data_IF_102446597061
#
_entry.id   IF_102446597061
#
_cell.length_a   1.000
_cell.length_b   1.000
_cell.length_c   1.000
_cell.angle_alpha   90.00
_cell.angle_beta   90.00
_cell.angle_gamma   90.00
#
_symmetry.space_group_name_H-M   'P 1'
#
loop_
_entity.id
_entity.type
_entity.pdbx_description
1 polymer ?
#
# COMPACT_ATOMS: atom_id res chain seq x y z
N UNK A 1 -5.43 8.48 -13.26
CA UNK A 1 -4.08 8.41 -12.09
C UNK A 1 -4.58 9.77 -11.22
N UNK A 2 -4.13 8.48 -9.84
CA UNK A 2 -4.22 9.30 -8.50
C UNK A 2 -2.62 9.96 -8.75
N UNK A 3 -2.83 11.06 -8.58
CA UNK A 3 -1.87 11.90 -8.28
C UNK A 3 -1.30 11.78 -6.55
N UNK A 4 0.40 11.41 -6.20
CA UNK A 4 0.43 10.27 -4.97
C UNK A 4 0.05 11.93 -3.96
N UNK A 5 0.65 13.06 -4.47
CA UNK A 5 0.54 14.60 -3.29
C UNK A 5 -1.48 14.29 -2.79
N UNK A 6 -2.15 14.25 -4.07
CA UNK A 6 -3.62 13.89 -3.52
C UNK A 6 -3.84 12.69 -2.34
N UNK A 7 -3.45 11.50 -2.58
CA UNK A 7 -3.32 10.93 -1.48
C UNK A 7 -2.65 11.11 -0.47
N UNK A 8 -1.82 11.62 -0.61
CA UNK A 8 -0.78 11.62 0.72
C UNK A 8 -1.51 12.74 1.81
N UNK A 9 -2.03 13.65 1.22
CA UNK A 9 -2.65 15.07 1.96
C UNK A 9 -4.09 13.71 2.54
N UNK A 10 -5.33 13.75 1.57
CA UNK A 10 -6.41 13.42 1.55
C UNK A 10 -6.88 12.70 2.28
N UNK A 11 -5.87 11.49 2.26
CA UNK A 11 -6.22 10.33 3.19
C UNK A 11 -5.32 9.57 4.38
N UNK A 12 -3.60 9.74 4.22
CA UNK A 12 -2.90 9.45 4.85
C UNK A 12 -2.85 10.37 6.22
N UNK A 13 -2.42 11.50 5.70
CA UNK A 13 -2.38 12.89 6.67
C UNK A 13 -3.59 13.17 6.85
N UNK A 14 -5.08 12.94 6.39
CA UNK A 14 -6.42 13.24 7.41
C UNK A 14 -6.83 12.40 8.60
N UNK A 15 -5.84 11.00 8.56
CA UNK A 15 -6.19 9.61 9.35
C UNK A 15 -5.17 9.71 10.40
N UNK A 16 -4.24 10.39 10.25
CA UNK A 16 -3.06 11.31 11.19
C UNK A 16 -2.55 10.24 11.50
N UNK A 17 -1.73 9.57 10.70
CA UNK A 17 -0.02 9.37 10.33
C UNK A 17 0.36 8.80 8.91
N UNK A 18 1.24 9.32 8.54
CA UNK A 18 2.16 8.91 7.32
C UNK A 18 3.15 8.36 7.87
N UNK A 19 3.43 7.03 7.61
CA UNK A 19 4.97 6.51 7.41
C UNK A 19 5.31 5.92 5.62
N UNK A 20 6.20 6.62 5.09
CA UNK A 20 6.40 5.74 3.81
C UNK A 20 7.65 4.73 3.95
N UNK A 21 7.95 3.74 2.70
CA UNK A 21 9.39 2.92 2.98
C UNK A 21 9.21 3.14 1.23
N UNK A 22 11.11 3.25 0.69
CA UNK A 22 11.27 3.07 -0.08
C UNK A 22 11.90 1.56 -0.58
N UNK A 23 11.76 0.98 -1.41
CA UNK A 23 12.32 -0.09 -1.93
C UNK A 23 13.22 -0.54 -3.30
N UNK A 24 14.49 -0.86 -2.95
CA UNK A 24 14.99 -0.93 -4.62
C UNK A 24 15.20 -2.02 -4.64
N UNK A 25 14.89 -2.55 -6.29
CA UNK A 25 14.51 -4.04 -6.79
C UNK A 25 16.09 -4.20 -6.90
N UNK A 26 16.22 -5.63 -6.62
CA UNK A 26 17.29 -6.50 -6.75
C UNK A 26 18.70 -5.81 -5.82
N UNK A 27 18.64 -5.12 -4.94
CA UNK A 27 19.14 -4.32 -3.94
C UNK A 27 21.31 -5.27 -3.69
N UNK A 28 21.97 -4.13 -3.92
CA UNK A 28 23.13 -4.80 -3.42
C UNK A 28 23.18 -4.82 -1.70
N UNK A 29 23.56 -5.63 -1.33
CA UNK A 29 23.31 -6.18 -0.16
C UNK A 29 23.39 -4.57 1.30
N UNK A 30 22.34 -4.75 1.77
CA UNK A 30 22.19 -3.96 2.54
C UNK A 30 21.91 -2.58 2.85
N UNK A 31 21.54 -2.23 1.27
CA UNK A 31 20.58 -0.92 0.59
C UNK A 31 19.20 -0.65 0.30
N UNK A 32 18.56 -1.70 0.15
CA UNK A 32 17.74 -2.21 -0.20
C UNK A 32 16.45 -1.36 -0.01
N UNK A 33 15.98 -0.53 1.78
CA UNK A 33 15.08 -0.82 2.12
C UNK A 33 15.44 0.47 3.02
N UNK A 34 14.67 1.80 3.09
CA UNK A 34 14.63 2.69 3.73
C UNK A 34 13.06 3.05 4.32
N UNK A 35 12.84 3.13 5.18
CA UNK A 35 11.48 4.39 5.61
C UNK A 35 11.52 5.51 6.26
N UNK A 36 10.58 6.20 6.51
CA UNK A 36 10.51 7.43 7.08
C UNK A 36 8.80 7.84 7.69
N UNK A 37 8.97 8.00 8.45
CA UNK A 37 7.61 8.74 9.71
C UNK A 37 7.74 10.67 9.32
N UNK A 38 6.40 11.26 8.91
CA UNK A 38 6.43 12.12 8.80
C UNK A 38 5.50 12.83 9.58
N UNK A 39 4.40 11.85 10.59
CA UNK A 39 3.53 12.10 11.11
C UNK A 39 2.20 12.85 10.21
N UNK A 40 1.91 13.66 10.07
CA UNK A 40 0.84 14.40 9.30
C UNK A 40 1.38 15.72 8.21
N UNK A 41 2.60 15.66 8.10
CA UNK A 41 3.62 16.45 7.37
C UNK A 41 3.34 15.90 5.67
N UNK A 42 2.20 15.96 4.98
CA UNK A 42 2.29 15.64 3.52
C UNK A 42 2.54 15.95 2.68
N UNK A 43 3.37 17.65 3.01
CA UNK A 43 4.40 18.26 2.07
C UNK A 43 5.94 17.49 1.99
N UNK A 44 6.63 16.63 3.04
CA UNK A 44 7.01 16.89 3.37
C UNK A 44 7.40 15.09 2.62
N UNK A 45 6.87 14.42 3.08
CA UNK A 45 5.99 13.32 2.56
C UNK A 45 6.02 13.10 1.33
N UNK A 46 5.61 13.93 0.36
CA UNK A 46 5.62 13.83 -1.25
C UNK A 46 6.50 14.06 -1.64
N UNK A 47 7.35 15.10 -1.39
CA UNK A 47 8.94 15.37 -1.30
C UNK A 47 9.38 14.80 -1.46
N UNK A 48 9.80 13.50 -0.18
CA UNK A 48 10.16 12.29 -0.21
C UNK A 48 9.81 11.55 -0.88
N UNK A 49 8.67 11.31 -1.01
CA UNK A 49 8.20 10.28 -1.77
C UNK A 49 9.07 10.35 -3.42
N UNK A 50 8.86 11.73 -4.01
CA UNK A 50 8.97 11.65 -5.62
C UNK A 50 10.85 11.73 -5.87
N UNK A 51 11.33 12.34 -4.57
CA UNK A 51 12.79 12.36 -4.73
C UNK A 51 13.91 10.68 -4.70
N UNK A 52 12.90 9.87 -3.76
CA UNK A 52 12.94 8.55 -3.99
C UNK A 52 12.75 7.76 -4.93
N UNK A 53 11.61 8.18 -5.63
CA UNK A 53 11.37 7.34 -6.74
C UNK A 53 11.69 8.29 -8.01
N UNK A 54 12.76 9.39 -7.99
CA UNK A 54 13.15 9.31 -9.15
C UNK A 54 14.87 8.47 -9.07
N UNK A 55 14.98 8.14 -8.05
CA UNK A 55 16.30 7.34 -8.15
C UNK A 55 15.88 5.94 -8.11
N UNK A 56 14.55 5.89 -8.97
CA UNK A 56 14.40 4.09 -9.22
C UNK A 56 14.21 3.49 -8.12
N UNK A 57 13.15 4.13 -6.89
CA UNK A 57 13.15 3.13 -5.97
C UNK A 57 11.52 3.28 -5.70
N UNK A 58 10.72 2.21 -5.84
CA UNK A 58 9.63 1.78 -5.38
C UNK A 58 8.96 2.25 -4.33
N UNK A 59 7.71 2.95 -3.95
CA UNK A 59 7.09 4.12 -2.96
C UNK A 59 6.26 3.33 -2.66
N UNK A 60 6.06 2.60 -1.35
CA UNK A 60 5.09 2.33 -0.28
C UNK A 60 4.80 3.69 1.15
N UNK A 61 3.67 2.93 1.54
CA UNK A 61 2.95 2.91 2.86
C UNK A 61 2.80 2.60 3.40
N UNK A 62 2.78 2.49 4.66
CA UNK A 62 2.38 1.53 6.15
C UNK A 62 1.07 2.09 5.68
N UNK A 63 0.05 0.63 5.79
CA UNK A 63 -1.43 1.08 6.08
C UNK A 63 -1.77 1.30 7.84
N UNK A 64 -1.39 0.73 8.49
CA UNK A 64 -0.67 1.24 9.85
C UNK A 64 -0.80 2.66 10.15
N UNK A 65 -0.95 3.24 11.31
CA UNK A 65 0.18 4.18 12.20
C UNK A 65 1.15 3.87 12.54
N UNK A 66 1.89 4.15 12.86
CA UNK A 66 3.48 3.94 12.75
C UNK A 66 4.10 4.74 13.69
N UNK A 67 4.60 4.15 15.13
CA UNK A 67 5.36 5.45 15.96
C UNK A 67 6.36 6.41 15.62
N UNK A 68 6.29 7.16 16.01
CA UNK A 68 7.40 8.33 15.68
C UNK A 68 8.50 8.09 15.55
N UNK A 69 9.17 8.53 14.16
CA UNK A 69 11.10 8.33 14.61
C UNK A 69 12.02 6.93 14.05
N UNK A 70 10.08 6.55 13.12
CA UNK A 70 11.24 5.18 12.26
C UNK A 70 11.53 5.37 11.01
N UNK A 71 12.33 4.98 10.93
CA UNK A 71 13.34 5.21 9.68
C UNK A 71 13.42 4.10 8.60
N UNK A 72 12.83 2.56 8.94
CA UNK A 72 13.35 1.54 8.04
C UNK A 72 11.70 1.10 8.32
N UNK A 73 11.28 0.18 7.20
CA UNK A 73 10.33 -0.52 7.24
C UNK A 73 9.56 -1.31 8.88
N UNK A 74 8.78 -0.24 8.97
CA UNK A 74 7.33 -1.32 9.85
C UNK A 74 7.16 -2.41 9.98
N UNK A 75 7.43 -3.30 11.30
CA UNK A 75 6.91 -4.02 11.84
C UNK A 75 5.29 -4.26 12.75
N UNK A 76 5.13 -5.32 13.15
CA UNK A 76 3.98 -4.91 14.08
C UNK A 76 4.12 -4.18 15.57
N UNK A 77 5.55 -4.63 16.08
CA UNK A 77 5.64 -3.75 16.64
C UNK A 77 5.75 -2.33 16.89
N UNK A 78 6.05 -1.87 15.47
CA UNK A 78 6.02 -0.35 15.48
C UNK A 78 4.86 0.19 15.19
N UNK A 79 3.49 -0.60 15.39
CA UNK A 79 2.17 -0.13 14.91
C UNK A 79 1.90 0.31 16.38
N UNK A 80 1.02 1.89 16.24
CA UNK A 80 0.48 2.59 17.35
C UNK A 80 -0.86 2.83 17.00
N UNK A 81 -1.36 2.43 15.99
CA UNK A 81 -3.06 2.40 15.73
C UNK A 81 -3.22 2.04 14.50
N UNK A 82 -4.71 1.06 14.48
CA UNK A 82 -4.98 0.78 12.94
C UNK A 82 -6.09 1.71 12.71
N UNK A 83 -6.32 2.21 11.26
CA UNK A 83 -7.21 3.20 11.06
C UNK A 83 -8.24 2.60 9.75
N UNK A 84 -7.46 1.60 9.00
CA UNK A 84 -7.86 1.08 7.48
C UNK A 84 -7.73 -0.30 7.95
N UNK A 85 -8.96 -0.77 6.98
CA UNK A 85 -8.74 -2.01 6.61
C UNK A 85 -7.64 -1.97 5.37
N UNK A 86 -7.67 -3.15 4.54
CA UNK A 86 -7.42 -3.30 3.36
C UNK A 86 -7.31 -4.18 2.48
N UNK A 87 -7.25 -4.58 0.98
CA UNK A 87 -7.34 -5.64 -0.13
C UNK A 87 -6.47 -5.48 -1.09
N UNK A 88 -5.46 -6.43 -1.57
CA UNK A 88 -5.01 -6.34 -2.78
C UNK A 88 -5.53 -7.40 -3.68
N UNK A 89 -5.96 -6.88 -4.63
CA UNK A 89 -6.51 -7.76 -5.74
C UNK A 89 -5.53 -7.65 -6.88
N UNK A 90 -4.64 -9.15 -7.03
CA UNK A 90 -3.94 -9.27 -8.35
C UNK A 90 -4.11 -9.83 -8.83
N UNK A 91 -3.78 -10.03 -10.71
CA UNK A 91 -4.22 -11.03 -11.57
C UNK A 91 -4.02 -12.28 -11.45
N UNK A 92 -5.04 -13.50 -11.42
CA UNK A 92 -4.35 -14.78 -11.13
C UNK A 92 -3.52 -15.29 -11.71
N UNK A 93 -2.28 -15.77 -11.45
CA UNK A 93 -1.17 -16.19 -11.71
C UNK A 93 -1.09 -17.21 -12.97
N UNK A 94 -2.19 -17.68 -13.55
CA UNK A 94 -2.50 -18.38 -14.48
C UNK A 94 -3.68 -17.55 -15.74
N UNK A 95 -3.63 -16.61 -15.57
CA UNK A 95 -4.52 -16.03 -16.24
C UNK A 95 -4.39 -14.41 -16.43
N UNK A 96 -3.35 -14.05 -17.50
CA UNK A 96 -2.70 -12.91 -17.72
C UNK A 96 -4.12 -12.21 -18.44
N UNK A 97 -5.37 -12.76 -18.94
CA UNK A 97 -6.55 -11.89 -19.80
C UNK A 97 -7.58 -11.87 -18.57
N UNK A 98 -7.44 -10.92 -16.83
CA UNK A 98 -8.28 -11.27 -15.88
C UNK A 98 -8.56 -9.80 -16.34
N UNK A 99 -10.32 -9.53 -16.24
CA UNK A 99 -10.64 -8.74 -16.10
C UNK A 99 -10.58 -7.83 -15.01
N UNK A 100 -9.89 -6.92 -14.75
CA UNK A 100 -8.93 -6.31 -14.12
C UNK A 100 -10.03 -5.06 -13.77
N UNK A 101 -11.18 -4.54 -14.73
CA UNK A 101 -12.08 -3.40 -15.17
C UNK A 101 -13.51 -4.22 -13.88
N UNK A 102 -13.60 -5.32 -14.83
CA UNK A 102 -14.81 -6.05 -14.11
C UNK A 102 -14.14 -6.28 -12.44
N UNK A 103 -13.07 -7.27 -11.91
CA UNK A 103 -12.90 -6.79 -10.70
C UNK A 103 -12.68 -5.54 -10.02
N UNK A 104 -12.36 -4.21 -10.48
CA UNK A 104 -12.90 -2.49 -9.96
C UNK A 104 -14.33 -2.53 -9.72
N UNK A 105 -14.66 -2.48 -10.70
CA UNK A 105 -15.96 -2.15 -10.83
C UNK A 105 -17.14 -3.35 -9.41
N UNK A 106 -16.68 -4.34 -9.09
CA UNK A 106 -17.01 -5.52 -8.25
C UNK A 106 -16.68 -4.72 -6.39
N UNK A 107 -15.63 -4.80 -6.92
CA UNK A 107 -14.68 -3.68 -5.66
C UNK A 107 -15.26 -2.84 -5.08
N UNK A 108 -15.92 -1.79 -5.98
CA UNK A 108 -16.84 -0.95 -5.89
C UNK A 108 -18.20 -0.96 -5.59
N UNK A 109 -18.85 -2.45 -6.43
CA UNK A 109 -20.16 -2.33 -5.96
C UNK A 109 -20.60 -3.23 -4.79
N UNK A 110 -19.88 -4.44 -4.56
CA UNK A 110 -20.11 -4.78 -3.47
C UNK A 110 -19.32 -5.17 -2.00
N UNK A 111 -18.08 -3.95 -2.39
CA UNK A 111 -16.77 -3.64 -1.19
C UNK A 111 -17.47 -2.03 -0.91
N UNK A 112 -17.38 -1.61 -1.46
CA UNK A 112 -17.88 -0.19 -0.94
C UNK A 112 -16.85 0.56 -0.14
N UNK A 113 -15.65 0.32 -0.66
CA UNK A 113 -13.91 1.13 -0.05
C UNK A 113 -13.80 2.08 0.15
N UNK A 114 -13.39 2.72 1.07
CA UNK A 114 -13.60 4.05 0.98
C UNK A 114 -12.71 4.81 0.40
N UNK A 115 -11.67 4.04 -0.60
CA UNK A 115 -10.41 4.44 -0.92
C UNK A 115 -10.55 3.39 -2.26
N UNK A 116 -10.57 3.32 -3.63
CA UNK A 116 -10.00 2.07 -4.72
C UNK A 116 -9.27 2.67 -5.61
N UNK A 117 -7.99 2.45 -5.71
CA UNK A 117 -6.84 2.79 -6.67
C UNK A 117 -6.45 1.43 -7.44
N UNK A 118 -6.41 1.83 -9.00
CA UNK A 118 -5.89 1.09 -9.88
C UNK A 118 -3.80 1.20 -9.61
N UNK A 119 -3.65 0.19 -9.16
CA UNK A 119 -2.36 0.00 -8.83
C UNK A 119 -1.34 -0.03 -10.07
N UNK A 120 -1.74 -0.32 -11.23
CA UNK A 120 -0.94 -0.55 -12.47
C UNK A 120 -1.26 -2.14 -13.03
N UNK A 121 -0.47 -2.89 -11.88
CA UNK A 121 -1.18 -4.65 -12.35
C UNK A 121 -2.04 -5.08 -11.27
N UNK A 122 -2.63 -4.64 -10.32
CA UNK A 122 -3.73 -5.01 -9.77
C UNK A 122 -4.62 -3.78 -9.08
N UNK A 123 -5.36 -3.86 -8.19
CA UNK A 123 -6.26 -3.12 -7.53
C UNK A 123 -5.79 -3.29 -5.82
N UNK A 124 -5.84 -2.05 -5.58
CA UNK A 124 -6.05 -2.11 -3.83
C UNK A 124 -7.48 -1.38 -3.43
N UNK A 125 -8.12 -2.04 -2.61
CA UNK A 125 -9.14 -1.31 -2.26
C UNK A 125 -8.82 -0.88 -0.32
N UNK A 126 -9.14 0.09 0.24
CA UNK A 126 -9.70 0.66 1.43
C UNK A 126 -10.21 0.82 2.19
N UNK A 127 -10.44 0.36 3.53
CA UNK A 127 -11.89 0.91 4.03
C UNK A 127 -11.40 1.70 5.35
N UNK A 128 -11.68 3.32 5.53
CA UNK A 128 -11.09 3.71 6.53
C UNK A 128 -12.65 3.42 7.79
N UNK A 129 -11.90 3.46 9.16
CA UNK A 129 -12.49 2.76 10.14
C UNK A 129 -12.97 4.08 10.74
N UNK A 130 -14.37 4.10 11.55
CA UNK A 130 -14.74 5.33 12.24
C UNK A 130 -14.23 4.97 13.91
N UNK A 131 -13.93 3.84 13.98
CA UNK A 131 -13.59 3.27 15.00
C UNK A 131 -11.95 3.25 15.30
N UNK A 132 -10.86 3.46 16.26
CA UNK A 132 -9.95 2.15 16.33
C UNK A 132 -9.66 1.22 16.44
N UNK A 133 -9.38 -0.09 15.98
CA UNK A 133 -8.82 -0.93 16.43
C UNK A 133 -7.97 -2.10 16.80
N UNK A 134 -7.88 -2.67 17.01
CA UNK A 134 -6.23 -3.82 17.11
C UNK A 134 -5.97 -4.81 16.23
N UNK A 135 -4.63 -5.29 16.62
CA UNK A 135 -4.14 -5.78 15.20
C UNK A 135 -4.99 -7.25 14.84
N UNK A 136 -5.61 -7.85 16.13
CA UNK A 136 -6.04 -9.31 15.82
C UNK A 136 -7.39 -8.86 15.02
N UNK A 137 -7.99 -8.27 15.26
CA UNK A 137 -9.19 -7.88 14.84
C UNK A 137 -9.18 -7.05 13.32
N UNK A 138 -7.72 -6.23 12.96
CA UNK A 138 -8.06 -6.41 11.61
C UNK A 138 -7.48 -7.04 10.85
N UNK A 139 -6.15 -7.83 11.03
CA UNK A 139 -6.16 -9.24 10.47
C UNK A 139 -7.31 -10.20 10.38
N UNK A 140 -7.97 -10.53 11.08
CA UNK A 140 -9.34 -11.03 10.99
C UNK A 140 -10.45 -10.59 9.56
N UNK A 141 -10.61 -9.28 9.95
CA UNK A 141 -11.03 -8.77 8.90
C UNK A 141 -10.65 -8.28 7.69
N UNK A 142 -9.16 -8.06 7.55
CA UNK A 142 -8.21 -8.13 6.16
C UNK A 142 -8.59 -9.58 5.24
N UNK A 143 -8.98 -10.71 5.99
CA UNK A 143 -8.81 -11.80 5.84
C UNK A 143 -10.21 -12.71 5.48
N UNK A 144 -11.27 -12.03 5.80
CA UNK A 144 -12.41 -11.62 5.53
C UNK A 144 -12.49 -11.13 4.27
N UNK A 145 -12.18 -10.46 4.19
CA UNK A 145 -12.08 -8.80 2.55
C UNK A 145 -11.39 -9.90 1.87
N UNK A 146 -10.11 -10.50 2.03
CA UNK A 146 -9.46 -11.38 0.70
C UNK A 146 -10.42 -12.78 0.43
N UNK A 147 -11.02 -13.18 1.17
CA UNK A 147 -11.66 -14.11 0.90
C UNK A 147 -13.03 -13.71 -0.35
N UNK A 148 -13.65 -12.43 0.91
CA UNK A 148 -14.73 -12.04 -0.44
C UNK A 148 -14.59 -11.64 -2.31
N UNK A 149 -13.20 -11.26 -2.27
CA UNK A 149 -12.56 -10.75 -3.36
C UNK A 149 -11.36 -11.69 -3.53
N UNK A 150 -11.21 -12.83 -3.46
CA UNK A 150 -10.12 -13.65 -3.61
C UNK A 150 -8.93 -13.10 -4.19
N UNK A 151 -8.39 -12.37 -3.38
CA UNK A 151 -7.31 -11.67 -3.37
C UNK A 151 -6.19 -12.57 -2.96
N UNK A 152 -4.88 -11.61 -2.87
CA UNK A 152 -4.12 -12.34 -2.24
C UNK A 152 -3.88 -12.87 -0.47
N UNK A 153 -3.88 -14.23 -0.62
CA UNK A 153 -4.32 -14.56 0.89
C UNK A 153 -2.45 -14.57 1.32
N UNK A 154 -1.99 -13.35 1.53
CA UNK A 154 -1.07 -13.21 1.90
C UNK A 154 -0.54 -11.71 2.32
N UNK A 155 -1.48 -11.24 1.76
CA UNK A 155 -1.71 -9.60 2.30
C UNK A 155 -3.22 -9.40 3.41
N UNK A 156 -2.57 -9.98 4.31
CA UNK A 156 -3.71 -9.52 5.63
C UNK A 156 -3.28 -8.95 7.13
N UNK A 157 -1.86 -9.28 6.89
CA UNK A 157 -1.16 -8.93 7.80
C UNK A 157 -1.35 -6.62 8.37
N UNK A 158 -1.30 -6.65 9.47
CA UNK A 158 -1.39 -5.50 10.09
C UNK A 158 -0.13 -4.25 9.87
N UNK A 159 1.18 -4.83 9.57
CA UNK A 159 2.24 -4.19 9.18
C UNK A 159 2.48 -4.06 7.83
N UNK A 160 1.62 -4.58 7.35
CA UNK A 160 1.49 -4.05 5.53
C UNK A 160 1.42 -2.71 5.11
N UNK A 161 2.85 -2.84 3.93
CA UNK A 161 2.94 -1.49 3.13
C UNK A 161 2.19 -1.66 1.83
N UNK A 162 1.63 -1.07 1.22
CA UNK A 162 0.86 -0.45 0.37
C UNK A 162 1.75 -0.06 -1.02
N UNK A 163 1.37 0.16 -2.11
CA UNK A 163 2.35 0.87 -2.99
C UNK A 163 1.27 2.20 -3.40
N UNK A 164 2.28 3.58 -2.83
CA UNK A 164 1.49 5.06 -3.03
C UNK A 164 1.42 4.76 -4.74
N UNK A 165 0.24 5.24 -4.80
CA UNK A 165 -0.40 5.53 -5.93
C UNK A 165 0.50 7.10 -6.11
N UNK A 166 0.31 6.79 -7.83
CA UNK A 166 0.83 7.79 -8.60
C UNK A 166 2.18 8.39 -8.71
N UNK A 167 2.92 7.38 -8.51
CA UNK A 167 4.27 7.07 -8.11
C UNK A 167 5.07 5.93 -9.49
N UNK A 168 5.69 6.25 -10.05
CA UNK A 168 6.39 5.34 -11.14
C UNK A 168 6.74 3.55 -10.47
N UNK A 169 5.99 2.62 -10.92
CA UNK A 169 6.46 1.19 -10.79
C UNK A 169 7.52 0.60 -11.15
N UNK A 170 8.81 0.37 -10.68
CA UNK A 170 10.08 0.02 -11.48
C UNK A 170 10.11 -1.42 -10.99
N UNK A 171 9.60 -2.32 -12.47
CA UNK A 171 10.18 -3.95 -12.05
C UNK A 171 11.06 -4.36 -12.17
N UNK A 172 11.10 -5.24 -11.20
CA UNK A 172 12.56 -6.06 -11.18
C UNK A 172 13.13 -6.62 -12.06
N UNK A 173 14.38 -7.21 -12.21
CA UNK A 173 14.88 -8.23 -13.52
C UNK A 173 13.83 -9.21 -13.88
N UNK A 174 13.83 -9.92 -13.13
CA UNK A 174 12.06 -10.90 -13.43
C UNK A 174 11.80 -10.55 -14.37
N UNK A 175 10.92 -9.50 -13.85
CA UNK A 175 9.86 -8.88 -14.38
C UNK A 175 10.29 -8.54 -15.70
N UNK A 176 11.16 -7.66 -16.21
CA UNK A 176 11.99 -7.03 -17.26
C UNK A 176 12.32 -8.55 -18.25
N UNK A 177 12.52 -9.17 -17.82
CA UNK A 177 13.43 -10.79 -18.56
C UNK A 177 12.12 -11.22 -19.06
N UNK A 178 11.08 -10.93 -18.54
CA UNK A 178 9.64 -11.24 -19.10
C UNK A 178 8.76 -10.61 -19.86
N UNK A 179 9.12 -9.00 -19.95
CA UNK A 179 8.65 -7.85 -20.67
C UNK A 179 7.59 -7.48 -20.23
N UNK A 180 7.32 -7.83 -19.06
CA UNK A 180 6.13 -7.08 -17.71
C UNK A 180 6.66 -6.28 -16.47
#
# INVERSE_FOLDING_TARGET
MSDHTAFIRDYLAATGSIHLTAMTNDPIEGSGVSGHHFGTDWQAAAKWAATENSKQRNIYFSVAHIRPDLHNKAKKVDITGIRWAHVDIDPPKDNPAWDKQGALADLIARGAPSVAIDSGNGIHGFWILSEPTDIATIEQINRGIIERFNADRTTWNADRVMRLPGTVNYPNAKKQALGV
#
